data_IF_164375852481
#
_entry.id   IF_164375852481
#
_cell.length_a   1.000
_cell.length_b   1.000
_cell.length_c   1.000
_cell.angle_alpha   90.00
_cell.angle_beta   90.00
_cell.angle_gamma   90.00
#
_symmetry.space_group_name_H-M   'P 1'
#
loop_
_entity.id
_entity.type
_entity.pdbx_description
1 polymer ?
#
# COMPACT_ATOMS: atom_id res chain seq x y z
N UNK A 1 -2.70 1.29 2.69
CA UNK A 1 -3.15 0.31 3.64
C UNK A 1 -1.78 -0.24 3.32
N UNK A 2 -1.64 -1.53 4.25
CA UNK A 2 -0.71 -2.31 4.25
C UNK A 2 0.09 -3.04 3.45
N UNK A 3 -0.90 -3.48 2.39
CA UNK A 3 -0.17 -4.51 1.77
C UNK A 3 -1.02 -3.76 0.00
N UNK A 4 -1.46 -2.94 -0.40
CA UNK A 4 -2.07 -2.24 -1.51
C UNK A 4 -3.73 -3.26 -2.12
N UNK A 5 -4.24 -3.92 -1.55
CA UNK A 5 -4.90 -4.78 -1.17
C UNK A 5 -6.65 -3.99 -0.76
N UNK A 6 -6.35 -3.70 0.31
CA UNK A 6 -7.70 -2.55 0.72
C UNK A 6 -7.87 -1.14 -0.15
N UNK A 7 -6.19 -0.42 -0.08
CA UNK A 7 -6.86 1.02 -0.94
C UNK A 7 -7.01 0.42 -2.67
N UNK A 8 -7.11 -0.54 -2.80
CA UNK A 8 -7.37 -1.13 -4.23
C UNK A 8 -9.16 -0.45 -4.61
N UNK A 9 -9.31 -1.09 -3.54
CA UNK A 9 -11.43 -0.72 -3.15
C UNK A 9 -11.46 0.54 -3.11
N UNK A 10 -10.70 1.17 -2.14
CA UNK A 10 -10.69 2.31 -1.81
C UNK A 10 -10.66 3.33 -3.21
N UNK A 11 -9.51 3.32 -3.84
CA UNK A 11 -9.42 3.84 -5.18
C UNK A 11 -10.51 3.97 -6.17
N UNK A 12 -11.09 2.33 -6.33
CA UNK A 12 -12.02 2.31 -7.03
C UNK A 12 -13.43 2.64 -6.74
N UNK A 13 -13.34 2.65 -5.45
CA UNK A 13 -14.59 3.44 -4.69
C UNK A 13 -14.69 5.28 -4.89
N UNK A 14 -13.68 5.58 -5.08
CA UNK A 14 -13.35 6.88 -5.05
C UNK A 14 -13.48 7.14 -6.49
N UNK A 15 -12.52 7.14 -7.34
CA UNK A 15 -13.21 6.86 -8.67
C UNK A 15 -14.73 7.02 -8.79
N UNK A 16 -15.66 6.09 -8.13
CA UNK A 16 -16.40 5.57 -8.84
C UNK A 16 -17.48 7.15 -8.39
N UNK A 17 -17.49 7.43 -7.05
CA UNK A 17 -17.68 8.90 -6.48
C UNK A 17 -17.27 10.08 -7.13
N UNK A 18 -17.07 10.15 -8.39
CA UNK A 18 -16.40 11.12 -8.96
C UNK A 18 -14.74 12.04 -8.74
N UNK A 19 -14.19 11.17 -8.13
CA UNK A 19 -12.64 11.69 -8.12
C UNK A 19 -11.65 10.91 -8.72
N UNK A 20 -11.81 11.60 -10.07
CA UNK A 20 -10.92 11.03 -11.12
C UNK A 20 -9.53 10.42 -11.15
N UNK A 21 -8.50 11.21 -10.12
CA UNK A 21 -7.02 11.12 -10.27
C UNK A 21 -6.94 10.05 -8.91
N UNK A 22 -7.71 8.95 -8.63
CA UNK A 22 -7.88 8.26 -7.24
C UNK A 22 -6.88 7.13 -7.54
N UNK A 23 -5.62 6.71 -7.06
CA UNK A 23 -4.38 5.61 -7.53
C UNK A 23 -4.00 4.89 -6.07
N UNK A 24 -3.78 3.60 -6.71
CA UNK A 24 -3.76 2.66 -5.51
C UNK A 24 -1.95 2.82 -5.14
N UNK A 25 -1.25 2.78 -4.05
CA UNK A 25 -0.01 2.31 -3.98
C UNK A 25 -0.26 0.98 -4.12
N UNK A 26 0.45 0.44 -5.21
CA UNK A 26 0.28 -1.43 -5.02
C UNK A 26 1.00 -2.55 -3.96
N UNK A 27 2.13 -1.83 -3.47
CA UNK A 27 2.62 -2.69 -2.54
C UNK A 27 2.23 -2.30 -0.94
N UNK A 28 1.69 -1.18 -0.94
CA UNK A 28 1.11 -0.59 0.07
C UNK A 28 2.17 0.06 1.20
N UNK A 29 2.23 0.18 2.51
CA UNK A 29 3.01 0.53 3.27
C UNK A 29 4.62 -0.59 3.60
N UNK A 30 3.71 -1.51 4.02
CA UNK A 30 4.92 -2.96 4.09
C UNK A 30 4.89 -4.48 3.40
N UNK A 31 4.33 -3.96 2.39
CA UNK A 31 4.44 -4.96 1.19
C UNK A 31 4.06 -6.57 1.89
N UNK A 32 4.10 -7.46 1.21
CA UNK A 32 3.77 -8.64 0.87
C UNK A 32 4.43 -9.09 2.82
N UNK A 33 3.75 -10.09 2.93
CA UNK A 33 4.56 -11.06 3.71
C UNK A 33 5.51 -12.05 3.28
N UNK A 34 6.27 -12.35 3.47
CA UNK A 34 8.11 -12.97 3.56
C UNK A 34 6.99 -14.81 3.38
N UNK A 35 7.96 -15.90 3.15
CA UNK A 35 7.88 -16.94 4.10
C UNK A 35 8.29 -17.08 4.98
N UNK A 36 8.38 -16.60 5.92
CA UNK A 36 8.09 -16.31 7.62
C UNK A 36 6.76 -15.55 8.41
N UNK A 37 5.71 -15.30 7.49
CA UNK A 37 4.75 -14.34 7.97
C UNK A 37 5.26 -12.96 8.04
N UNK A 38 6.68 -12.55 8.15
CA UNK A 38 7.30 -11.11 8.44
C UNK A 38 6.48 -9.97 7.15
N UNK A 39 6.62 -8.85 7.34
CA UNK A 39 6.03 -7.86 6.16
C UNK A 39 7.67 -6.86 6.48
N UNK A 40 7.61 -5.86 5.16
CA UNK A 40 8.64 -4.96 5.31
C UNK A 40 9.68 -5.55 4.81
N UNK A 41 10.12 -6.85 4.14
CA UNK A 41 11.02 -7.23 3.48
C UNK A 41 10.98 -7.71 2.04
N UNK A 42 10.23 -7.70 1.21
CA UNK A 42 10.16 -8.12 0.40
C UNK A 42 9.35 -6.83 -1.04
N UNK A 43 8.92 -5.92 -0.08
CA UNK A 43 8.29 -4.72 -0.83
C UNK A 43 7.86 -3.50 -0.09
N UNK A 44 6.95 -3.23 -0.55
CA UNK A 44 6.20 -1.83 -0.22
C UNK A 44 7.20 -0.22 0.15
N UNK A 45 6.87 0.80 1.11
CA UNK A 45 6.70 1.97 0.77
C UNK A 45 8.53 2.13 1.77
N UNK A 46 8.35 1.47 3.00
CA UNK A 46 9.12 1.37 4.10
C UNK A 46 10.20 0.39 3.67
N UNK A 47 10.35 -0.32 2.58
CA UNK A 47 10.97 -1.68 2.16
C UNK A 47 12.22 -0.81 1.13
N UNK A 48 11.03 0.38 -0.05
CA UNK A 48 11.69 1.14 -0.83
C UNK A 48 12.76 2.22 -0.60
N UNK A 49 12.70 2.32 0.73
CA UNK A 49 13.59 3.38 1.09
C UNK A 49 12.86 4.87 1.41
N UNK A 50 11.22 5.22 1.13
CA UNK A 50 10.80 6.22 0.74
C UNK A 50 10.84 7.14 2.08
N UNK A 51 10.62 8.34 2.39
CA UNK A 51 10.27 9.12 3.57
C UNK A 51 9.09 8.73 4.39
N UNK A 52 9.17 8.08 5.56
CA UNK A 52 8.31 7.47 6.71
C UNK A 52 8.68 8.14 7.94
N UNK A 53 8.02 7.79 9.31
CA UNK A 53 8.11 8.18 10.57
C UNK A 53 7.17 7.48 11.28
N UNK A 54 7.87 7.17 12.78
CA UNK A 54 7.10 6.18 13.79
C UNK A 54 7.28 6.88 14.85
N UNK A 55 6.14 7.94 15.35
CA UNK A 55 6.49 8.29 16.82
C UNK A 55 5.42 7.04 18.01
#
# INVERSE_FOLDING_TARGET
CRSGARSHHAAAEATQAGYPNSYNVLEGFEGEKDPRGHRGALGGWRFAGLPWEQG
#
